data_IF_158723137864
#
_entry.id   IF_158723137864
#
_cell.length_a   1.000
_cell.length_b   1.000
_cell.length_c   1.000
_cell.angle_alpha   90.00
_cell.angle_beta   90.00
_cell.angle_gamma   90.00
#
_symmetry.space_group_name_H-M   'P 1'
#
loop_
_entity.id
_entity.type
_entity.pdbx_description
1 polymer ?
#
# COMPACT_ATOMS: atom_id res chain seq x y z
N UNK A 1 -5.63 16.82 5.29
CA UNK A 1 -5.26 15.88 4.40
C UNK A 1 -4.01 15.02 4.27
N UNK A 2 -4.27 14.13 3.46
CA UNK A 2 -3.13 13.03 3.23
C UNK A 2 -2.22 14.04 1.95
N UNK A 3 -0.90 13.50 1.79
CA UNK A 3 -0.74 13.72 0.48
C UNK A 3 -1.06 13.55 -0.76
N UNK A 4 -1.99 12.10 -0.96
CA UNK A 4 -2.38 11.21 -1.96
C UNK A 4 -3.96 12.46 -2.32
N UNK A 5 -4.31 12.74 -1.00
CA UNK A 5 -5.73 13.70 -1.25
C UNK A 5 -5.01 14.84 -1.67
N UNK A 6 -4.19 15.70 -1.64
CA UNK A 6 -3.90 16.82 -1.89
C UNK A 6 -3.50 16.99 -3.63
N UNK A 7 -2.48 15.80 -3.76
CA UNK A 7 -2.07 15.78 -4.90
C UNK A 7 -3.54 15.31 -6.27
N UNK A 8 -4.72 14.57 -5.88
CA UNK A 8 -6.01 14.61 -6.28
C UNK A 8 -6.70 15.40 -6.31
N UNK A 9 -6.60 16.51 -5.27
CA UNK A 9 -7.73 17.68 -5.25
C UNK A 9 -6.92 19.08 -6.29
N UNK A 10 -5.75 18.90 -6.05
CA UNK A 10 -4.89 19.94 -6.86
C UNK A 10 -3.97 20.13 -8.03
N UNK A 11 -3.92 18.34 -8.55
CA UNK A 11 -3.31 18.63 -9.72
C UNK A 11 -4.29 18.80 -10.64
N UNK A 12 -3.45 19.67 -11.88
CA UNK A 12 -4.70 20.50 -12.42
C UNK A 12 -5.28 21.47 -12.21
N UNK A 13 -4.70 22.03 -11.37
CA UNK A 13 -5.57 23.17 -10.83
C UNK A 13 -4.59 24.58 -10.41
N UNK A 14 -4.51 25.72 -10.93
CA UNK A 14 -3.85 26.52 -10.36
C UNK A 14 -4.37 27.06 -8.63
N UNK A 15 -3.32 27.21 -7.97
CA UNK A 15 -3.74 27.70 -6.53
C UNK A 15 -2.92 28.95 -6.52
N UNK A 16 -3.59 29.77 -6.21
CA UNK A 16 -3.22 31.38 -5.75
C UNK A 16 -3.43 31.52 -3.97
N UNK A 17 -2.30 30.91 -3.41
CA UNK A 17 -2.86 30.98 -1.66
C UNK A 17 -2.81 32.13 -0.98
N UNK A 18 -1.98 32.86 -1.39
CA UNK A 18 -1.97 34.28 -0.78
C UNK A 18 -2.87 35.56 -1.38
N UNK A 19 -2.96 35.29 -2.78
CA UNK A 19 -4.20 36.24 -3.07
C UNK A 19 -3.00 37.42 -3.77
N UNK A 20 -1.81 37.15 -3.87
CA UNK A 20 -0.95 37.92 -4.70
C UNK A 20 0.04 37.16 -5.56
N UNK A 21 0.52 38.01 -6.93
CA UNK A 21 1.09 37.54 -8.07
C UNK A 21 0.50 36.30 -8.61
N UNK A 22 -0.68 36.02 -7.83
CA UNK A 22 -1.28 34.33 -8.90
C UNK A 22 -0.94 33.70 -8.38
N UNK A 23 -1.30 32.39 -8.87
CA UNK A 23 -0.60 31.13 -8.60
C UNK A 23 0.99 30.62 -8.82
N UNK A 24 1.91 30.91 -8.19
CA UNK A 24 3.15 30.88 -8.11
C UNK A 24 3.96 29.49 -7.23
N UNK A 25 4.72 29.06 -7.45
CA UNK A 25 5.63 27.67 -6.67
C UNK A 25 5.36 27.66 -5.33
N UNK A 26 5.51 28.64 -4.69
CA UNK A 26 5.20 28.89 -3.41
C UNK A 26 4.05 28.78 -2.69
N UNK A 27 3.00 29.16 -3.87
CA UNK A 27 1.77 28.69 -3.13
C UNK A 27 1.51 27.61 -3.16
N UNK A 28 1.92 26.40 -4.02
CA UNK A 28 1.56 25.17 -4.08
C UNK A 28 2.14 24.89 -2.45
N UNK A 29 3.32 25.02 -2.20
CA UNK A 29 4.01 25.18 -1.16
C UNK A 29 3.68 25.47 0.24
N UNK A 30 2.50 26.42 0.22
CA UNK A 30 1.85 26.93 1.64
C UNK A 30 0.46 26.87 1.77
N UNK A 31 -0.12 26.09 0.47
CA UNK A 31 -1.58 25.08 0.57
C UNK A 31 -1.25 24.00 0.56
N UNK A 32 -0.18 22.98 0.39
CA UNK A 32 0.71 21.76 0.97
C UNK A 32 0.99 21.90 2.32
N UNK A 33 1.40 22.47 3.22
CA UNK A 33 2.07 23.19 4.55
C UNK A 33 0.52 23.21 5.22
N UNK A 34 0.00 24.02 4.79
CA UNK A 34 -1.58 23.89 5.41
C UNK A 34 -2.38 22.91 5.42
N UNK A 35 -2.54 22.42 4.03
CA UNK A 35 -3.59 21.27 3.92
C UNK A 35 -3.31 19.83 4.54
N UNK A 36 -1.76 19.40 4.31
CA UNK A 36 -1.41 18.24 4.79
C UNK A 36 -0.76 17.75 5.61
N UNK A 37 -0.01 19.56 6.70
CA UNK A 37 0.69 19.35 7.92
C UNK A 37 -0.19 20.12 9.01
N UNK A 38 -1.17 20.76 9.12
CA UNK A 38 -2.27 22.20 9.46
C UNK A 38 -0.93 23.08 9.82
N UNK A 39 0.55 23.43 9.31
CA UNK A 39 1.01 24.25 9.65
C UNK A 39 0.77 25.82 8.62
N UNK A 40 0.91 26.63 9.57
CA UNK A 40 0.02 27.97 8.68
C UNK A 40 1.66 28.74 7.99
N UNK A 41 1.62 28.46 7.22
CA UNK A 41 2.80 29.45 6.29
C UNK A 41 2.93 30.80 6.66
N UNK A 42 4.30 31.19 6.55
CA UNK A 42 4.05 32.31 7.18
C UNK A 42 4.70 33.28 5.90
N UNK A 43 5.07 34.39 5.76
CA UNK A 43 5.74 35.10 4.72
C UNK A 43 7.17 35.19 4.78
N UNK A 44 7.68 33.99 3.95
CA UNK A 44 9.16 33.54 3.91
C UNK A 44 9.86 33.83 2.42
N UNK A 45 9.30 34.68 1.92
CA UNK A 45 9.68 35.33 0.21
C UNK A 45 9.92 34.48 -0.65
N UNK A 46 10.70 34.51 -2.11
CA UNK A 46 10.46 33.31 -2.86
C UNK A 46 10.89 31.87 -2.16
N UNK A 47 11.15 31.46 -3.52
CA UNK A 47 11.44 29.48 -3.45
C UNK A 47 12.48 29.67 -2.67
N UNK A 48 14.08 30.22 -3.04
CA UNK A 48 15.28 29.72 -2.67
C UNK A 48 15.31 30.15 -0.93
N UNK A 49 14.37 30.92 -0.31
CA UNK A 49 15.06 31.42 0.96
C UNK A 49 13.92 30.29 1.52
N UNK A 50 13.32 29.46 1.76
CA UNK A 50 12.78 28.25 2.30
C UNK A 50 14.36 26.80 2.44
N UNK A 51 15.25 27.16 1.33
CA UNK A 51 16.78 26.49 1.68
C UNK A 51 17.58 27.59 2.84
N UNK A 52 17.98 28.64 2.23
CA UNK A 52 18.68 29.48 2.61
C UNK A 52 18.39 30.17 4.04
N UNK A 53 17.11 30.27 4.62
CA UNK A 53 16.65 31.04 5.64
C UNK A 53 16.38 29.63 6.48
N UNK A 54 16.14 28.73 6.31
CA UNK A 54 14.84 27.53 7.08
C UNK A 54 15.58 27.60 8.59
N UNK A 55 16.69 27.87 9.14
CA UNK A 55 16.75 28.21 10.48
C UNK A 55 16.29 29.24 10.89
N UNK A 56 15.54 30.23 10.43
CA UNK A 56 14.83 31.66 11.17
C UNK A 56 13.17 31.11 10.81
N UNK A 57 12.62 29.82 10.42
CA UNK A 57 11.53 29.91 9.97
C UNK A 57 11.23 28.83 11.68
N UNK A 58 10.60 28.99 12.35
CA UNK A 58 10.17 27.26 13.50
C UNK A 58 9.34 26.89 13.04
N UNK A 59 8.24 27.47 12.21
CA UNK A 59 7.22 25.99 11.71
C UNK A 59 8.26 25.21 10.54
N UNK A 60 9.33 25.51 10.08
CA UNK A 60 10.05 24.85 9.06
C UNK A 60 10.97 23.42 10.01
N UNK A 61 11.65 23.99 10.99
CA UNK A 61 12.90 23.81 11.01
C UNK A 61 12.33 22.59 12.44
N UNK A 62 10.43 22.93 13.10
CA UNK A 62 9.91 22.06 14.04
C UNK A 62 9.49 20.71 13.32
N UNK A 63 9.14 21.06 11.73
CA UNK A 63 8.72 20.01 10.99
C UNK A 63 9.19 19.38 9.62
N UNK A 64 10.64 19.73 9.80
CA UNK A 64 10.79 19.43 8.22
C UNK A 64 12.60 19.09 8.81
N UNK A 65 12.53 18.08 8.29
CA UNK A 65 14.57 17.50 7.82
C UNK A 65 14.95 18.28 6.70
N UNK A 66 16.01 19.10 6.89
CA UNK A 66 16.66 19.77 5.62
C UNK A 66 17.62 18.65 5.02
N UNK A 67 17.76 18.55 3.58
CA UNK A 67 18.67 17.36 3.63
C UNK A 67 19.36 17.78 2.18
N UNK A 68 20.58 17.97 2.13
CA UNK A 68 21.69 18.45 0.70
C UNK A 68 21.28 17.42 -0.24
N UNK A 69 21.40 17.97 -1.58
CA UNK A 69 21.56 17.27 -3.15
C UNK A 69 23.19 16.29 -3.06
N UNK A 70 23.07 15.39 -3.02
CA UNK A 70 24.06 14.47 -2.69
C UNK A 70 24.01 13.68 -4.39
N UNK A 71 25.60 13.29 -4.24
CA UNK A 71 25.60 12.12 -5.29
C UNK A 71 24.95 10.89 -5.33
N UNK A 72 24.90 10.44 -4.67
CA UNK A 72 23.72 9.29 -4.23
C UNK A 72 22.30 10.18 -3.07
N UNK A 73 22.00 11.47 -3.64
CA UNK A 73 21.02 11.23 -3.00
C UNK A 73 19.39 11.32 -3.89
N UNK A 74 18.65 10.63 -3.63
CA UNK A 74 17.49 9.86 -4.55
C UNK A 74 16.33 10.99 -3.61
N UNK A 75 15.08 11.84 -3.67
CA UNK A 75 14.15 12.34 -3.12
C UNK A 75 13.25 11.32 -2.88
N UNK A 76 12.24 11.29 -1.46
CA UNK A 76 11.35 10.68 -1.38
C UNK A 76 9.81 11.07 -1.88
N UNK A 77 8.83 10.52 -1.76
CA UNK A 77 7.64 11.06 -1.89
C UNK A 77 7.10 11.79 -0.71
N UNK A 78 6.26 13.50 -0.56
CA UNK A 78 6.49 14.33 -0.60
C UNK A 78 7.33 15.37 0.31
N UNK A 79 8.71 14.70 -0.32
CA UNK A 79 9.54 15.98 0.45
C UNK A 79 9.23 17.11 -1.02
N UNK A 80 9.64 18.59 0.03
CA UNK A 80 9.60 19.90 -0.92
C UNK A 80 10.95 20.10 -1.28
N UNK A 81 11.40 19.28 -2.68
CA UNK A 81 12.20 20.10 -3.07
C UNK A 81 12.11 21.89 -3.47
N UNK A 82 13.96 22.13 -3.26
CA UNK A 82 14.16 23.47 -3.50
C UNK A 82 15.44 23.66 -4.28
N UNK A 83 15.24 24.66 -5.29
CA UNK A 83 16.14 24.99 -6.21
C UNK A 83 17.11 26.17 -6.00
N UNK A 84 17.97 26.53 -5.93
CA UNK A 84 18.56 28.28 -5.85
C UNK A 84 18.31 29.13 -6.97
N UNK A 85 18.69 29.71 -6.67
CA UNK A 85 18.48 31.50 -7.54
C UNK A 85 18.85 31.51 -9.09
N UNK A 86 19.12 30.44 -9.54
CA UNK A 86 19.85 30.40 -11.09
C UNK A 86 18.67 29.63 -11.72
N UNK A 87 17.59 29.30 -10.65
CA UNK A 87 16.50 28.79 -11.26
C UNK A 87 14.72 29.81 -11.07
N UNK A 88 14.11 29.96 -11.61
CA UNK A 88 13.17 31.06 -11.45
C UNK A 88 13.41 32.45 -11.76
N UNK A 89 14.65 33.09 -12.31
CA UNK A 89 15.42 34.00 -12.96
C UNK A 89 15.48 35.04 -11.40
N UNK A 90 16.07 34.30 -10.83
CA UNK A 90 16.87 34.85 -8.98
C UNK A 90 16.23 34.59 -7.68
N UNK A 91 14.66 33.92 -8.31
CA UNK A 91 13.48 33.39 -7.25
C UNK A 91 13.90 31.82 -6.89
N UNK A 92 14.17 31.01 -7.27
CA UNK A 92 14.38 29.98 -6.98
C UNK A 92 13.43 28.81 -7.75
N UNK A 93 13.18 27.99 -7.07
CA UNK A 93 11.80 26.93 -7.68
C UNK A 93 11.59 26.29 -6.17
N UNK A 94 10.30 25.59 -6.28
CA UNK A 94 9.63 24.50 -5.24
C UNK A 94 8.71 24.01 -5.44
N UNK A 95 9.16 22.75 -5.43
CA UNK A 95 8.34 21.21 -6.01
C UNK A 95 7.58 20.22 -4.68
N UNK A 96 6.39 19.54 -5.35
CA UNK A 96 6.44 18.58 -4.21
C UNK A 96 6.97 16.99 -4.81
N UNK A 97 7.88 16.16 -4.29
CA UNK A 97 8.44 14.99 -5.03
C UNK A 97 7.43 14.01 -5.35
N UNK A 98 7.37 13.41 -6.14
CA UNK A 98 6.39 11.96 -6.10
C UNK A 98 7.11 10.79 -5.50
N UNK A 99 8.65 10.77 -5.21
CA UNK A 99 9.03 9.65 -5.01
C UNK A 99 9.35 8.78 -6.00
N UNK A 100 9.10 9.06 -7.65
CA UNK A 100 9.46 8.48 -8.15
C UNK A 100 10.77 9.15 -8.95
N UNK A 101 12.08 8.53 -9.18
CA UNK A 101 13.30 9.16 -9.60
C UNK A 101 14.32 7.56 -9.23
N UNK A 102 15.77 8.67 -9.82
CA UNK A 102 16.96 8.10 -9.43
C UNK A 102 18.15 9.09 -9.19
N UNK A 103 19.67 8.80 -9.38
CA UNK A 103 20.37 10.10 -8.79
C UNK A 103 20.58 10.78 -10.13
N UNK A 104 20.12 10.19 -11.32
CA UNK A 104 19.82 10.75 -12.72
C UNK A 104 18.37 11.81 -12.68
N UNK A 105 17.59 11.33 -12.47
CA UNK A 105 16.52 12.35 -12.44
C UNK A 105 15.01 12.09 -11.09
N UNK A 106 14.11 12.81 -11.49
CA UNK A 106 13.11 12.81 -10.58
C UNK A 106 12.16 13.18 -11.00
N UNK A 107 10.23 13.06 -10.38
CA UNK A 107 9.29 13.42 -11.02
C UNK A 107 9.01 14.44 -9.12
N UNK A 108 8.29 15.43 -9.75
CA UNK A 108 7.29 16.38 -8.62
C UNK A 108 6.28 16.84 -9.01
N UNK A 109 5.35 17.35 -8.30
CA UNK A 109 3.86 18.13 -8.85
C UNK A 109 4.60 20.02 -8.58
N UNK A 110 4.56 20.07 -9.77
CA UNK A 110 4.91 21.52 -10.20
C UNK A 110 3.63 22.22 -10.49
N UNK A 111 3.82 23.58 -9.95
CA UNK A 111 2.95 24.88 -9.90
C UNK A 111 3.99 26.28 -10.46
N UNK A 112 3.89 26.57 -11.42
CA UNK A 112 4.13 28.05 -12.14
C UNK A 112 5.49 27.36 -12.54
N UNK A 113 5.92 25.88 -13.24
CA UNK A 113 7.28 25.64 -13.73
C UNK A 113 6.92 26.12 -15.75
N UNK A 114 6.01 25.56 -16.19
CA UNK A 114 5.72 25.89 -17.78
C UNK A 114 4.27 25.95 -17.47
N UNK A 115 3.69 26.26 -16.85
CA UNK A 115 1.87 27.04 -16.60
C UNK A 115 1.83 27.17 -15.12
N UNK A 116 0.52 27.56 -14.93
CA UNK A 116 -0.09 27.96 -13.61
C UNK A 116 -0.39 26.89 -13.11
N UNK A 117 -0.85 25.82 -13.17
CA UNK A 117 -1.60 24.88 -12.92
C UNK A 117 -1.13 23.34 -11.96
N UNK A 118 -1.05 23.48 -10.78
CA UNK A 118 -0.07 22.06 -10.30
C UNK A 118 -0.28 20.93 -11.83
N UNK A 119 1.12 20.58 -11.77
CA UNK A 119 1.15 19.16 -13.24
C UNK A 119 2.55 18.35 -12.29
N UNK A 120 2.29 17.03 -12.73
CA UNK A 120 3.31 15.63 -12.57
C UNK A 120 4.87 16.29 -13.79
N UNK A 121 5.94 16.67 -13.32
CA UNK A 121 7.12 17.83 -14.44
C UNK A 121 8.28 16.48 -13.77
N UNK A 122 9.04 16.18 -14.77
CA UNK A 122 10.23 15.39 -14.70
C UNK A 122 11.53 16.31 -15.02
N UNK A 123 12.44 16.08 -13.73
CA UNK A 123 13.70 16.89 -13.70
C UNK A 123 14.90 16.43 -13.30
N UNK A 124 16.27 17.08 -13.99
CA UNK A 124 16.95 16.37 -13.34
C UNK A 124 17.93 17.52 -12.32
N UNK A 125 18.60 17.43 -11.60
CA UNK A 125 18.84 18.05 -10.22
C UNK A 125 19.95 18.94 -10.73
N UNK A 126 20.14 19.84 -11.88
CA UNK A 126 20.10 20.62 -11.93
C UNK A 126 20.15 22.20 -10.92
N UNK A 127 20.86 22.76 -10.68
CA UNK A 127 20.53 24.25 -9.73
C UNK A 127 19.90 23.81 -8.76
N UNK A 128 19.85 22.43 -7.70
CA UNK A 128 19.02 21.96 -6.55
C UNK A 128 19.93 22.02 -5.59
N UNK A 129 19.76 22.35 -4.82
CA UNK A 129 20.03 23.02 -3.36
C UNK A 129 20.04 21.31 -2.25
N UNK A 130 18.72 20.96 -2.67
CA UNK A 130 18.35 19.52 -2.23
C UNK A 130 16.60 19.61 -1.26
N UNK A 131 16.29 18.95 -0.40
CA UNK A 131 14.98 18.75 -0.15
C UNK A 131 14.64 19.02 1.17
N UNK A 132 13.28 19.90 2.01
CA UNK A 132 12.72 19.49 3.15
C UNK A 132 12.34 18.26 3.41
N UNK A 133 12.29 17.40 3.71
CA UNK A 133 11.86 16.13 4.31
C UNK A 133 10.78 16.30 5.61
N UNK A 134 9.41 16.35 5.58
CA UNK A 134 8.50 16.40 6.77
C UNK A 134 8.78 15.08 7.46
N UNK A 135 8.89 15.82 8.79
CA UNK A 135 9.19 14.80 9.68
C UNK A 135 8.04 14.02 10.50
N UNK A 136 7.09 14.18 10.42
CA UNK A 136 5.53 14.01 10.39
C UNK A 136 5.69 12.84 9.01
N UNK A 137 5.89 11.34 8.84
CA UNK A 137 5.60 10.51 7.54
C UNK A 137 4.27 10.34 7.44
N UNK A 138 3.59 10.65 8.31
CA UNK A 138 2.12 9.90 8.53
C UNK A 138 0.78 10.73 7.40
N UNK A 139 1.48 11.51 7.21
CA UNK A 139 1.07 13.07 6.01
C UNK A 139 1.38 12.02 4.37
N UNK A 140 2.57 11.65 4.52
CA UNK A 140 3.13 11.31 3.39
C UNK A 140 3.18 10.35 2.51
N UNK A 141 3.63 9.09 3.31
CA UNK A 141 2.69 7.86 3.87
C UNK A 141 2.07 7.78 3.65
N UNK A 142 1.05 6.63 3.10
CA UNK A 142 -0.50 6.29 3.37
C UNK A 142 -0.37 5.97 4.71
N UNK A 143 -0.03 6.73 5.46
CA UNK A 143 -0.38 6.45 7.24
C UNK A 143 -1.76 5.57 7.31
N UNK A 144 -1.66 4.45 7.31
CA UNK A 144 -2.81 4.01 8.59
C UNK A 144 -3.29 4.57 9.41
N UNK A 145 -4.32 5.96 9.74
CA UNK A 145 -4.94 6.30 10.76
C UNK A 145 -6.32 6.96 11.05
N UNK A 146 -7.15 6.05 11.53
CA UNK A 146 -8.14 6.77 11.91
C UNK A 146 -9.20 6.35 10.91
N UNK A 147 -9.65 5.28 10.03
CA UNK A 147 -10.49 4.46 10.18
C UNK A 147 -10.28 2.93 10.60
N UNK A 148 -11.30 2.57 11.65
CA UNK A 148 -11.04 1.72 12.43
C UNK A 148 -10.00 0.45 11.65
N UNK A 149 -8.85 0.65 12.86
CA UNK A 149 -7.11 -0.60 12.12
C UNK A 149 -7.54 -1.52 10.54
N UNK A 150 -7.47 -1.28 9.59
CA UNK A 150 -6.89 -2.53 9.13
C UNK A 150 -5.42 -2.44 8.78
N UNK A 151 -4.86 -2.67 9.38
CA UNK A 151 -3.44 -3.56 9.18
C UNK A 151 -3.31 -3.89 7.68
N UNK A 152 -3.04 -3.68 6.52
CA UNK A 152 -3.30 -4.51 5.67
C UNK A 152 -2.17 -5.91 6.04
N UNK A 153 -2.68 -6.47 6.93
CA UNK A 153 -1.88 -8.13 8.29
C UNK A 153 -0.25 -7.84 7.12
N UNK A 154 0.65 -8.17 7.62
CA UNK A 154 1.88 -8.99 6.78
C UNK A 154 1.40 -10.40 6.09
N UNK A 155 1.23 -10.94 5.07
CA UNK A 155 1.36 -11.99 4.46
C UNK A 155 1.81 -12.82 5.83
N UNK A 156 1.04 -13.92 6.03
CA UNK A 156 1.68 -14.85 7.72
C UNK A 156 2.41 -16.16 6.88
N UNK A 157 3.72 -16.34 7.48
CA UNK A 157 4.72 -17.33 7.23
C UNK A 157 3.65 -18.63 7.44
N UNK A 158 3.39 -19.53 6.23
CA UNK A 158 3.05 -20.64 6.50
C UNK A 158 3.69 -21.33 7.66
N UNK A 159 3.05 -22.52 8.48
CA UNK A 159 3.36 -23.48 9.33
C UNK A 159 3.70 -24.85 8.26
N UNK A 160 4.48 -25.64 8.51
CA UNK A 160 4.51 -26.99 8.16
C UNK A 160 3.17 -27.88 8.70
N UNK A 161 2.39 -28.59 8.18
CA UNK A 161 1.65 -29.57 8.25
C UNK A 161 1.54 -30.82 7.13
N UNK A 162 1.69 -31.70 8.07
CA UNK A 162 2.24 -32.94 7.86
C UNK A 162 1.23 -34.36 7.88
N UNK A 163 0.65 -34.68 7.10
CA UNK A 163 -0.64 -35.36 7.10
C UNK A 163 0.12 -36.89 8.03
N UNK A 164 -0.65 -37.63 8.87
CA UNK A 164 -0.62 -39.31 9.07
C UNK A 164 -0.31 -40.25 8.48
N UNK A 165 -0.48 -41.36 9.19
CA UNK A 165 -0.47 -42.74 8.08
C UNK A 165 -1.81 -43.16 7.33
N UNK A 166 -3.01 -41.99 7.96
CA UNK A 166 -3.63 -42.75 6.83
C UNK A 166 -4.12 -41.03 6.05
N UNK A 167 -5.13 -41.38 4.61
CA UNK A 167 -5.60 -40.78 3.60
C UNK A 167 -6.22 -39.66 4.24
N UNK A 168 -6.22 -38.20 4.33
CA UNK A 168 -6.76 -37.48 4.61
C UNK A 168 -7.44 -36.42 4.21
N UNK A 169 -8.91 -36.56 3.87
CA UNK A 169 -9.71 -35.98 3.30
C UNK A 169 -9.83 -34.10 3.32
N UNK A 170 -10.25 -33.63 2.15
CA UNK A 170 -10.17 -32.03 2.37
C UNK A 170 -11.23 -31.85 1.74
N UNK A 171 -11.60 -30.52 2.15
CA UNK A 171 -13.68 -30.27 2.35
C UNK A 171 -13.49 -28.62 1.88
N UNK A 172 -14.33 -28.14 1.12
CA UNK A 172 -14.42 -26.72 0.75
C UNK A 172 -14.51 -25.74 2.14
N UNK A 173 -15.37 -26.27 3.11
CA UNK A 173 -15.85 -26.01 4.11
C UNK A 173 -15.45 -26.09 5.50
N UNK A 174 -15.03 -25.38 6.72
CA UNK A 174 -14.48 -25.53 7.85
C UNK A 174 -15.67 -26.60 8.68
N UNK A 175 -16.90 -26.70 8.19
CA UNK A 175 -17.67 -28.04 8.87
C UNK A 175 -17.72 -28.87 8.10
N UNK A 176 -16.52 -29.23 7.68
CA UNK A 176 -16.55 -30.40 6.67
C UNK A 176 -17.30 -31.16 5.51
N UNK A 177 -17.88 -29.93 4.80
CA UNK A 177 -18.98 -30.24 4.13
C UNK A 177 -18.10 -30.29 2.70
N UNK A 178 -18.54 -30.56 1.81
CA UNK A 178 -18.17 -30.81 0.17
C UNK A 178 -16.79 -31.12 0.22
N UNK A 179 -16.49 -32.61 0.05
CA UNK A 179 -15.45 -32.67 0.03
C UNK A 179 -14.33 -32.68 -1.94
N UNK A 180 -13.30 -32.03 -1.34
CA UNK A 180 -13.04 -31.28 -3.23
C UNK A 180 -11.59 -32.34 -3.61
N UNK A 181 -11.07 -32.95 -2.73
CA UNK A 181 -9.79 -33.54 -2.27
C UNK A 181 -9.20 -34.62 -1.50
N UNK A 182 -8.20 -34.86 -1.25
CA UNK A 182 -7.15 -35.46 -0.14
C UNK A 182 -5.96 -35.14 -0.40
N UNK A 183 -5.21 -35.32 1.02
CA UNK A 183 -3.82 -35.79 1.14
C UNK A 183 -3.46 -37.26 1.00
N UNK A 184 -2.64 -37.58 0.49
CA UNK A 184 -1.79 -39.07 0.93
C UNK A 184 -1.03 -39.38 2.44
N UNK A 185 -0.99 -40.30 2.81
CA UNK A 185 -0.52 -40.72 4.35
C UNK A 185 1.23 -40.09 4.05
N UNK A 186 1.53 -39.00 5.05
CA UNK A 186 2.66 -38.58 5.53
C UNK A 186 2.95 -37.35 4.53
N UNK A 187 2.38 -37.01 3.69
CA UNK A 187 2.54 -35.75 2.49
C UNK A 187 2.16 -34.41 3.81
N UNK A 188 3.31 -33.73 2.55
CA UNK A 188 3.42 -32.39 3.40
C UNK A 188 2.85 -30.87 2.60
N UNK A 189 1.69 -30.56 3.95
CA UNK A 189 1.42 -29.13 3.20
C UNK A 189 1.88 -28.16 3.82
N UNK A 190 1.31 -26.66 3.54
CA UNK A 190 1.34 -25.32 4.11
C UNK A 190 -0.02 -25.06 4.83
N UNK A 191 0.21 -25.08 6.17
CA UNK A 191 -1.03 -24.17 6.97
C UNK A 191 -0.93 -22.87 7.20
N UNK A 192 -2.45 -22.10 6.66
CA UNK A 192 -2.29 -20.63 6.62
C UNK A 192 -3.42 -20.74 7.56
N UNK A 193 -3.80 -21.54 8.71
CA UNK A 193 -4.85 -21.36 9.85
C UNK A 193 -5.83 -22.19 10.13
N UNK A 194 -6.47 -21.62 10.80
CA UNK A 194 -7.31 -22.58 11.47
C UNK A 194 -8.41 -21.87 11.84
N UNK A 195 -10.19 -22.44 11.63
CA UNK A 195 -11.15 -22.18 12.00
C UNK A 195 -12.29 -23.53 12.64
N UNK A 196 -12.29 -23.11 13.85
CA UNK A 196 -12.66 -24.51 14.47
C UNK A 196 -12.03 -25.43 14.84
N UNK A 197 -12.47 -26.39 14.63
CA UNK A 197 -11.45 -27.54 14.44
C UNK A 197 -10.64 -27.86 12.90
N UNK A 198 -10.83 -27.39 11.82
CA UNK A 198 -10.47 -27.16 10.72
C UNK A 198 -9.75 -26.19 10.35
N UNK A 199 -8.38 -27.02 9.71
CA UNK A 199 -6.98 -26.42 8.97
C UNK A 199 -7.08 -25.77 7.99
N UNK A 200 -6.40 -24.78 7.66
CA UNK A 200 -6.73 -24.35 6.20
C UNK A 200 -5.13 -24.62 5.45
N UNK A 201 -5.41 -25.87 4.53
CA UNK A 201 -3.96 -26.17 4.31
C UNK A 201 -3.79 -26.14 2.71
N UNK A 202 -2.96 -25.19 2.11
CA UNK A 202 -2.21 -25.68 1.07
C UNK A 202 -1.45 -26.78 0.44
N UNK A 203 -1.66 -27.23 -1.18
CA UNK A 203 -0.86 -28.67 -0.93
C UNK A 203 -1.20 -28.61 -2.87
N UNK A 204 0.51 -29.22 -3.15
CA UNK A 204 0.86 -29.38 -4.55
C UNK A 204 -0.33 -30.28 -5.08
N UNK A 205 -0.64 -30.04 -6.45
CA UNK A 205 -1.52 -31.01 -6.78
C UNK A 205 -0.81 -32.01 -7.95
N UNK A 206 -0.56 -33.33 -8.24
CA UNK A 206 -0.01 -33.99 -8.94
C UNK A 206 0.22 -33.75 -10.00
N UNK A 207 1.58 -34.01 -10.98
CA UNK A 207 1.81 -33.22 -12.42
C UNK A 207 1.70 -32.10 -13.16
N UNK A 208 1.23 -31.18 -11.48
CA UNK A 208 0.55 -29.80 -12.85
C UNK A 208 1.63 -28.96 -11.60
N UNK A 209 1.58 -27.94 -11.85
CA UNK A 209 2.27 -26.72 -10.79
C UNK A 209 1.50 -25.56 -10.66
N UNK A 210 -0.18 -25.85 -10.29
CA UNK A 210 -1.01 -25.28 -9.40
C UNK A 210 -0.95 -25.68 -8.37
N UNK A 211 -1.60 -24.74 -7.34
CA UNK A 211 -2.14 -25.22 -5.95
C UNK A 211 -3.23 -25.28 -5.57
N UNK A 212 -3.35 -26.25 -5.12
CA UNK A 212 -4.93 -26.33 -4.51
C UNK A 212 -4.94 -26.25 -3.00
N UNK A 213 -6.22 -25.80 -2.62
CA UNK A 213 -6.46 -25.16 -1.15
C UNK A 213 -7.73 -25.85 -0.41
N UNK A 214 -7.79 -25.92 1.03
CA UNK A 214 -8.98 -26.27 1.73
C UNK A 214 -8.83 -26.93 3.06
N UNK A 215 -9.51 -27.08 3.75
CA UNK A 215 -10.22 -27.90 5.00
C UNK A 215 -9.94 -29.37 5.16
N UNK A 216 -8.59 -29.54 6.35
CA UNK A 216 -8.77 -30.67 6.68
C UNK A 216 -9.31 -30.81 8.54
N UNK A 217 -9.42 -31.86 8.54
CA UNK A 217 -9.36 -32.48 10.41
C UNK A 217 -8.43 -32.71 11.11
N UNK A 218 -7.61 -33.25 10.62
CA UNK A 218 -6.10 -33.98 11.00
C UNK A 218 -5.33 -32.58 11.32
N UNK A 219 -4.71 -32.28 12.63
CA UNK A 219 -3.94 -31.16 12.79
C UNK A 219 -2.44 -31.19 12.64
N UNK A 220 -1.84 -32.45 11.88
CA UNK A 220 -0.40 -32.62 11.16
C UNK A 220 0.40 -31.72 11.97
N UNK A 221 0.79 -32.26 13.29
CA UNK A 221 1.57 -31.75 13.85
C UNK A 221 1.76 -30.26 13.95
N UNK A 222 0.53 -29.30 13.68
CA UNK A 222 0.43 -28.20 13.95
C UNK A 222 0.35 -27.58 15.08
N UNK A 223 1.49 -27.01 16.02
CA UNK A 223 0.82 -26.81 17.82
C UNK A 223 -0.03 -25.50 17.57
N UNK A 224 0.17 -24.08 16.95
CA UNK A 224 0.01 -23.13 17.02
C UNK A 224 -0.60 -22.54 15.41
N UNK A 225 -1.88 -22.35 14.82
CA UNK A 225 -1.94 -22.88 13.31
C UNK A 225 -1.87 -20.97 13.16
N UNK A 226 -1.63 -20.19 12.26
CA UNK A 226 -1.21 -18.97 12.01
C UNK A 226 -2.87 -18.47 12.10
N UNK A 227 -3.01 -17.26 13.07
CA UNK A 227 -4.09 -16.90 12.92
C UNK A 227 -4.51 -15.73 12.69
N UNK A 228 -3.31 -14.81 11.86
CA UNK A 228 -3.65 -13.19 11.05
C UNK A 228 -3.30 -13.46 9.83
N UNK A 229 -3.12 -12.44 9.09
CA UNK A 229 -3.53 -12.32 7.35
C UNK A 229 -3.95 -10.58 7.04
N UNK A 230 -3.85 -10.51 5.63
CA UNK A 230 -4.06 -9.13 5.30
C UNK A 230 -5.94 -8.93 5.37
N UNK A 231 -6.02 -7.76 5.43
CA UNK A 231 -7.42 -7.64 5.68
C UNK A 231 -8.26 -7.67 3.88
N UNK A 232 -8.26 -8.34 3.37
CA UNK A 232 -8.99 -8.56 1.90
C UNK A 232 -10.38 -7.75 1.97
N UNK A 233 -10.46 -6.90 1.18
CA UNK A 233 -12.32 -6.18 0.76
C UNK A 233 -12.46 -6.11 -0.39
N UNK A 234 -13.39 -7.07 -1.26
CA UNK A 234 -14.05 -6.85 -2.42
C UNK A 234 -14.05 -5.08 -2.98
N UNK A 235 -14.13 -5.47 -4.16
CA UNK A 235 -14.23 -4.36 -5.18
C UNK A 235 -15.64 -4.31 -5.37
N UNK A 236 -16.33 -3.42 -6.37
CA UNK A 236 -17.98 -3.04 -6.65
C UNK A 236 -19.01 -3.97 -7.44
N UNK A 237 -17.87 -5.58 -7.48
CA UNK A 237 -18.57 -6.80 -7.82
C UNK A 237 -18.33 -7.62 -7.64
N UNK A 238 -19.28 -8.89 -7.85
CA UNK A 238 -18.68 -9.98 -6.65
C UNK A 238 -17.42 -10.50 -7.62
N UNK A 239 -16.75 -11.11 -6.86
CA UNK A 239 -15.20 -11.89 -6.85
C UNK A 239 -15.38 -13.40 -7.24
N UNK A 240 -14.86 -14.01 -7.89
CA UNK A 240 -15.04 -15.28 -7.96
C UNK A 240 -14.17 -16.26 -7.00
N UNK A 241 -14.44 -17.27 -6.36
CA UNK A 241 -12.99 -17.33 -5.95
C UNK A 241 -13.15 -19.26 -6.20
N UNK A 242 -11.74 -20.07 -6.51
CA UNK A 242 -11.63 -21.21 -6.38
C UNK A 242 -10.66 -22.06 -5.86
N UNK A 243 -10.47 -23.05 -5.94
CA UNK A 243 -9.88 -24.19 -4.75
C UNK A 243 -8.74 -23.82 -5.41
N UNK A 244 -8.38 -23.26 -6.57
CA UNK A 244 -6.98 -23.74 -7.41
C UNK A 244 -6.41 -22.82 -8.01
N UNK A 245 -5.09 -22.42 -8.07
CA UNK A 245 -4.27 -21.27 -8.63
C UNK A 245 -4.53 -21.51 -10.16
N UNK A 246 -5.11 -22.88 -10.82
CA UNK A 246 -5.54 -22.69 -12.43
C UNK A 246 -6.87 -22.18 -12.79
N UNK A 247 -7.78 -22.22 -11.32
CA UNK A 247 -9.42 -21.82 -11.70
C UNK A 247 -10.06 -22.75 -12.18
N UNK A 248 -9.40 -24.35 -12.14
CA UNK A 248 -10.15 -25.30 -12.59
C UNK A 248 -11.28 -25.61 -12.18
N UNK A 249 -11.19 -25.25 -10.30
CA UNK A 249 -12.80 -25.23 -9.80
C UNK A 249 -13.20 -24.19 -8.89
N UNK A 250 -14.36 -24.28 -8.89
CA UNK A 250 -14.76 -23.11 -8.28
C UNK A 250 -15.13 -23.17 -7.07
N UNK A 251 -15.03 -22.52 -5.86
CA UNK A 251 -14.90 -22.53 -4.35
C UNK A 251 -16.51 -21.81 -4.45
N UNK A 252 -16.56 -20.89 -4.62
CA UNK A 252 -17.44 -20.06 -3.85
C UNK A 252 -17.42 -18.54 -5.21
N UNK A 253 -17.93 -17.41 -4.03
CA UNK A 253 -17.45 -16.26 -4.38
C UNK A 253 -17.74 -15.01 -3.24
N UNK A 254 -16.96 -13.76 -3.10
CA UNK A 254 -16.84 -12.87 -2.18
C UNK A 254 -17.91 -11.56 -2.81
N UNK A 255 -19.33 -11.26 -2.03
CA UNK A 255 -19.99 -10.23 -2.20
C UNK A 255 -19.27 -8.83 -2.77
N UNK A 256 -20.03 -8.23 -3.09
CA UNK A 256 -19.50 -6.58 -3.46
C UNK A 256 -19.16 -6.25 -2.10
N UNK A 257 -18.16 -5.79 -2.24
CA UNK A 257 -17.40 -4.72 -0.68
C UNK A 257 -17.27 -5.58 0.47
N UNK A 258 -17.42 -7.11 0.55
CA UNK A 258 -17.28 -8.21 1.43
C UNK A 258 -15.78 -8.17 1.98
N UNK A 259 -15.76 -8.07 3.01
CA UNK A 259 -14.02 -8.27 3.75
C UNK A 259 -13.83 -9.54 4.07
N UNK A 260 -12.77 -10.32 4.13
CA UNK A 260 -12.28 -11.24 4.77
C UNK A 260 -10.77 -11.55 4.86
N UNK A 261 -10.15 -12.51 5.43
CA UNK A 261 -8.73 -12.83 5.46
C UNK A 261 -8.06 -12.97 3.85
N UNK A 262 -6.70 -12.54 3.92
CA UNK A 262 -6.20 -12.97 3.49
C UNK A 262 -4.42 -13.31 3.26
N UNK A 263 -3.99 -14.55 4.01
CA UNK A 263 -2.95 -15.13 4.65
C UNK A 263 -2.13 -14.78 3.88
N UNK A 264 -2.06 -15.27 2.20
CA UNK A 264 -1.18 -15.42 1.36
C UNK A 264 -1.04 -15.00 -0.18
N UNK A 265 -0.38 -15.21 -0.79
CA UNK A 265 -0.82 -14.76 -2.35
C UNK A 265 0.57 -16.07 -2.99
N UNK A 266 -0.14 -16.95 -3.66
CA UNK A 266 0.67 -18.09 -4.51
C UNK A 266 -0.24 -18.05 -5.62
N UNK A 267 0.95 -17.86 -6.86
CA UNK A 267 1.34 -18.54 -7.91
C UNK A 267 0.34 -16.97 -8.99
N UNK A 268 0.62 -15.49 -8.27
CA UNK A 268 -0.38 -14.67 -8.56
C UNK A 268 -1.85 -14.37 -7.97
N UNK A 269 -2.51 -15.15 -7.45
CA UNK A 269 -3.45 -15.21 -7.04
C UNK A 269 -3.30 -15.40 -5.38
N UNK A 270 -4.35 -14.40 -4.82
CA UNK A 270 -4.45 -14.38 -3.17
C UNK A 270 -5.37 -15.53 -2.80
N UNK A 271 -4.91 -16.28 -2.01
CA UNK A 271 -5.81 -17.36 -0.71
C UNK A 271 -6.68 -16.04 -0.01
N UNK A 272 -7.86 -16.52 0.12
CA UNK A 272 -9.23 -15.96 0.71
C UNK A 272 -9.70 -16.75 1.96
N UNK A 273 -10.22 -16.61 3.02
CA UNK A 273 -10.93 -17.29 3.78
C UNK A 273 -11.56 -16.40 5.15
N UNK A 274 -13.06 -16.82 4.17
CA UNK A 274 -14.66 -15.75 4.01
C UNK A 274 -15.61 -16.44 4.92
N UNK A 275 -16.29 -16.17 5.51
CA UNK A 275 -18.01 -17.13 6.28
C UNK A 275 -18.49 -16.89 4.95
N UNK A 276 -19.57 -18.51 5.45
CA UNK A 276 -20.10 -18.50 4.75
C UNK A 276 -21.89 -17.92 5.12
N UNK A 277 -22.39 -16.94 4.09
CA UNK A 277 -23.58 -16.55 4.81
C UNK A 277 -24.49 -17.22 5.27
N UNK A 278 -25.10 -17.00 6.75
CA UNK A 278 -25.79 -17.25 7.52
C UNK A 278 -25.47 -19.05 8.39
N UNK A 279 -24.35 -18.86 8.28
CA UNK A 279 -24.03 -20.39 8.73
C UNK A 279 -22.61 -19.93 9.92
N UNK A 280 -22.02 -20.83 10.79
CA UNK A 280 -20.79 -20.47 11.27
C UNK A 280 -19.88 -21.47 10.73
N UNK A 281 -19.78 -21.97 9.36
CA UNK A 281 -18.52 -22.16 8.49
C UNK A 281 -17.80 -21.19 7.58
N UNK A 282 -16.66 -21.28 7.47
CA UNK A 282 -15.71 -20.72 6.61
C UNK A 282 -15.74 -21.39 5.21
N UNK A 283 -15.60 -20.70 3.92
CA UNK A 283 -14.69 -21.44 3.01
C UNK A 283 -13.51 -20.23 2.92
N UNK A 284 -12.76 -21.11 1.93
CA UNK A 284 -11.37 -20.95 1.43
C UNK A 284 -11.19 -21.27 -0.12
N UNK A 285 -9.88 -20.19 -0.57
CA UNK A 285 -9.47 -20.43 -1.79
C UNK A 285 -9.10 -19.13 -2.20
N UNK A 286 -8.60 -19.27 -3.91
CA UNK A 286 -8.52 -17.90 -4.31
C UNK A 286 -8.84 -17.15 -5.12
N UNK A 287 -8.78 -16.11 -5.04
CA UNK A 287 -9.28 -14.73 -5.62
C UNK A 287 -8.32 -14.13 -6.42
N UNK A 288 -8.73 -13.90 -7.65
CA UNK A 288 -7.79 -12.96 -9.00
C UNK A 288 -7.66 -11.64 -8.37
N UNK A 289 -8.50 -10.99 -7.78
CA UNK A 289 -8.25 -9.22 -7.35
C UNK A 289 -7.82 -9.04 -6.19
N UNK A 290 -7.11 -8.41 -6.07
CA UNK A 290 -6.32 -8.43 -4.32
C UNK A 290 -6.93 -8.19 -3.66
N UNK A 291 -8.14 -7.19 -3.37
CA UNK A 291 -9.08 -6.74 -2.64
C UNK A 291 -8.39 -5.74 -1.85
N UNK A 292 -7.76 -4.82 -2.02
CA UNK A 292 -6.89 -3.81 -1.62
C UNK A 292 -5.67 -4.59 -0.74
N UNK A 293 -5.21 -5.89 -1.01
CA UNK A 293 -4.13 -5.78 0.11
C UNK A 293 -3.05 -6.23 -1.15
N UNK A 294 -2.25 -5.36 -2.25
CA UNK A 294 -1.50 -5.05 -2.51
C UNK A 294 -1.42 -3.79 -3.39
#
# INVERSE_FOLDING_TARGET
MTYDEFVKTYNGKATDYDGAYGAQCVDLIKAYLNKVFGIKPGSWGNAKYYWINFSKHSELTNNFTKIANTASFVPKKGDIMVWDGDKGNGAGHVAICTGDGTTSYFYSYDQNWNGKAMKKVKHDYRDVYGVLRPKDQSKITPSQTSSPNKSVGAYVPSVKWQNGSTKEKVYARSDFKEEIGSLSPREVAKCFGKKGNAYCVEYSVDGTNYRKVGFVKYAGGVKNAPSSGRNYKNGSTVEAVYHDTAKKSKAGSIDKHEACLCPTKTNGMFLVIYKVNGTSAYKCGYATYDGGVE
#
